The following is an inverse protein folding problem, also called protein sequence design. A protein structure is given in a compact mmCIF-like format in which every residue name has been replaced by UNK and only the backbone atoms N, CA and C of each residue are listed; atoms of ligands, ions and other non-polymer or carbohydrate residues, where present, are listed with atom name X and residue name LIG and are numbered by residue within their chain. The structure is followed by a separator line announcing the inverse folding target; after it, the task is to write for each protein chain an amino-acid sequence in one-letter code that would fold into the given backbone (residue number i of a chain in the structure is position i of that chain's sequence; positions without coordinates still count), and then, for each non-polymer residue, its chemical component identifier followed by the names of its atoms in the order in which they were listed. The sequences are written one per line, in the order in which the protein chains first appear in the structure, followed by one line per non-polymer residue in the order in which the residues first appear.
data_IF_533824307022
#
_entry.id   IF_533824307022
#
_cell.length_a   1.000
_cell.length_b   1.000
_cell.length_c   1.000
_cell.angle_alpha   90.00
_cell.angle_beta   90.00
_cell.angle_gamma   90.00
#
_symmetry.space_group_name_H-M   'P 1'
#
loop_
_entity.id
_entity.type
_entity.pdbx_description
1 polymer ?
#
# COMPACT_ATOMS: atom_id res chain seq x y z
N UNK A 1 -18.03 -31.05 19.83
CA UNK A 1 -17.18 -30.86 18.63
C UNK A 1 -16.54 -29.76 19.20
N UNK A 2 -15.63 -29.63 19.29
CA UNK A 2 -15.22 -28.07 20.25
C UNK A 2 -14.66 -27.54 18.34
N UNK A 3 -15.47 -26.14 17.81
CA UNK A 3 -15.50 -25.27 16.75
C UNK A 3 -13.96 -24.91 16.99
N UNK A 4 -13.19 -25.38 16.30
CA UNK A 4 -11.37 -24.95 15.97
C UNK A 4 -11.60 -23.84 15.24
N UNK A 5 -11.92 -22.83 16.13
CA UNK A 5 -11.99 -21.25 15.75
C UNK A 5 -10.43 -20.50 15.28
N UNK A 6 -10.22 -21.03 13.46
CA UNK A 6 -8.90 -20.56 13.37
C UNK A 6 -9.30 -18.49 13.65
N UNK A 7 -8.18 -18.36 13.92
CA UNK A 7 -8.08 -16.65 14.35
C UNK A 7 -7.25 -16.16 12.86
N UNK A 8 -8.26 -16.09 11.94
CA UNK A 8 -7.64 -15.37 11.15
C UNK A 8 -6.64 -13.49 10.65
N UNK A 9 -5.41 -14.31 10.96
CA UNK A 9 -4.62 -13.09 11.00
C UNK A 9 -4.61 -12.53 9.60
N UNK A 10 -5.53 -12.19 9.19
CA UNK A 10 -5.33 -11.28 8.09
C UNK A 10 -5.39 -10.13 8.70
N UNK A 11 -4.68 -8.96 8.43
CA UNK A 11 -4.43 -7.43 9.00
C UNK A 11 -5.25 -6.87 8.28
N UNK A 12 -6.83 -7.14 8.45
CA UNK A 12 -7.71 -6.27 7.94
C UNK A 12 -7.27 -5.00 9.05
N UNK A 13 -6.90 -4.24 8.95
CA UNK A 13 -5.87 -2.83 9.07
C UNK A 13 -7.31 -1.92 9.32
N UNK A 14 -8.20 -1.12 10.24
CA UNK A 14 -9.14 -0.45 10.13
C UNK A 14 -8.51 0.59 9.18
N UNK A 15 -9.79 0.83 8.77
CA UNK A 15 -9.28 2.27 6.93
C UNK A 15 -9.22 3.39 8.29
N UNK A 16 -8.03 3.54 8.00
CA UNK A 16 -7.25 4.77 8.58
C UNK A 16 -7.47 6.43 7.84
N UNK A 17 -7.93 7.31 8.27
CA UNK A 17 -8.04 8.54 7.81
C UNK A 17 -7.07 9.00 7.11
N UNK A 18 -7.63 9.10 5.71
CA UNK A 18 -6.43 9.47 4.99
C UNK A 18 -5.50 10.58 4.87
N UNK A 19 -6.19 11.45 5.75
CA UNK A 19 -5.60 13.05 6.14
C UNK A 19 -4.50 12.69 7.48
N UNK A 20 -4.74 12.03 8.21
CA UNK A 20 -3.89 11.13 9.40
C UNK A 20 -2.68 10.56 8.37
N UNK A 21 -3.04 9.55 7.62
CA UNK A 21 -1.72 8.91 6.98
C UNK A 21 -1.00 10.00 6.25
N UNK A 22 -1.60 10.96 5.65
CA UNK A 22 -0.77 12.13 4.85
C UNK A 22 0.23 12.73 5.79
N UNK A 23 -0.44 13.30 6.93
CA UNK A 23 0.06 14.42 7.92
C UNK A 23 1.33 13.57 8.20
N UNK A 24 1.08 12.39 8.47
CA UNK A 24 2.20 11.28 9.57
C UNK A 24 3.39 10.90 9.01
N UNK A 25 3.39 11.16 7.53
CA UNK A 25 4.38 10.75 6.14
C UNK A 25 4.99 12.33 6.17
N UNK A 26 5.06 13.34 5.82
CA UNK A 26 4.92 14.80 5.42
C UNK A 26 6.67 14.81 5.95
N UNK A 27 7.05 15.20 4.95
CA UNK A 27 8.73 15.93 5.05
C UNK A 27 9.78 14.44 5.21
N UNK A 28 9.07 13.12 5.16
CA UNK A 28 9.77 11.74 5.38
C UNK A 28 10.07 11.39 3.35
N UNK A 29 9.38 12.46 2.63
CA UNK A 29 10.28 12.08 1.12
C UNK A 29 10.52 12.77 0.29
N UNK A 30 11.73 12.73 -0.56
CA UNK A 30 11.84 13.32 -1.73
C UNK A 30 11.20 13.43 -2.82
N UNK A 31 10.10 12.39 -2.91
CA UNK A 31 9.49 12.47 -4.02
C UNK A 31 8.68 11.42 -3.47
N UNK A 32 7.41 11.00 -4.55
CA UNK A 32 5.81 9.96 -4.25
C UNK A 32 5.19 10.11 -5.46
N UNK A 33 4.24 9.05 -5.38
CA UNK A 33 3.08 8.86 -6.53
C UNK A 33 2.14 8.61 -5.38
N UNK A 34 0.82 8.86 -5.26
CA UNK A 34 -0.34 9.07 -4.59
C UNK A 34 -1.17 8.09 -5.72
N UNK A 35 -2.20 7.31 -5.14
CA UNK A 35 -3.22 6.48 -5.88
C UNK A 35 -4.40 6.81 -4.68
N UNK A 36 -5.40 7.06 -5.05
CA UNK A 36 -6.56 6.85 -4.38
C UNK A 36 -7.96 7.29 -4.68
N UNK A 37 -8.65 8.06 -3.92
CA UNK A 37 -9.99 8.38 -4.45
C UNK A 37 -10.28 9.29 -3.76
N UNK A 38 -11.15 10.76 -3.96
CA UNK A 38 -11.86 11.73 -3.67
C UNK A 38 -12.89 11.52 -2.53
N UNK A 39 -13.10 12.98 -2.10
CA UNK A 39 -14.75 12.79 -1.36
C UNK A 39 -15.44 12.70 -1.61
N UNK A 40 -15.68 12.51 -3.05
CA UNK A 40 -16.76 11.95 -4.11
C UNK A 40 -16.55 10.28 -4.77
N UNK A 41 -15.64 10.03 -4.41
CA UNK A 41 -15.19 8.40 -4.69
C UNK A 41 -14.35 8.82 -6.42
N UNK A 42 -14.19 9.86 -6.56
CA UNK A 42 -13.40 9.66 -7.83
C UNK A 42 -11.96 9.55 -7.64
N UNK A 43 -11.13 8.37 -8.78
CA UNK A 43 -10.04 7.99 -8.60
C UNK A 43 -9.58 9.23 -8.69
N UNK A 44 -7.85 9.44 -8.24
CA UNK A 44 -6.88 10.36 -8.05
C UNK A 44 -5.69 9.69 -8.32
N UNK A 45 -4.58 10.13 -9.32
CA UNK A 45 -3.23 9.70 -9.32
C UNK A 45 -2.46 11.52 -9.11
N UNK A 46 -1.59 10.77 -8.33
CA UNK A 46 -1.02 12.72 -7.98
C UNK A 46 0.28 11.86 -7.92
N UNK A 47 1.32 13.07 -8.00
CA UNK A 47 2.84 12.77 -8.16
C UNK A 47 3.93 13.90 -7.80
N UNK A 48 4.75 13.64 -7.35
CA UNK A 48 5.58 14.94 -6.82
C UNK A 48 6.82 14.77 -8.62
N UNK A 49 6.66 14.16 -9.54
CA UNK A 49 7.19 13.99 -10.44
C UNK A 49 6.30 13.89 -12.13
N UNK A 50 6.42 14.82 -13.33
CA UNK A 50 5.85 15.20 -14.01
C UNK A 50 6.27 13.94 -15.21
N UNK A 51 7.39 13.06 -14.79
CA UNK A 51 7.83 12.56 -15.77
C UNK A 51 7.23 10.70 -15.96
N UNK A 52 6.36 10.37 -16.24
CA UNK A 52 5.46 9.65 -16.32
C UNK A 52 5.97 8.24 -16.41
N UNK A 53 7.19 7.82 -17.01
CA UNK A 53 7.81 6.53 -17.06
C UNK A 53 8.27 6.34 -15.74
N UNK A 54 8.99 7.67 -15.14
CA UNK A 54 9.76 7.49 -13.68
C UNK A 54 8.40 7.23 -13.08
N UNK A 55 7.05 7.94 -12.88
CA UNK A 55 6.15 7.27 -11.65
C UNK A 55 5.62 6.04 -12.23
N UNK A 56 5.22 5.30 -13.94
CA UNK A 56 5.18 3.88 -13.54
C UNK A 56 6.16 3.28 -13.55
N UNK A 57 7.71 3.49 -13.15
CA UNK A 57 8.52 2.62 -12.68
C UNK A 57 8.29 2.33 -11.17
N UNK A 58 8.15 3.53 -10.37
CA UNK A 58 7.68 3.29 -9.10
C UNK A 58 6.41 3.15 -8.25
N UNK A 59 5.57 2.82 -9.58
CA UNK A 59 4.05 2.13 -9.55
C UNK A 59 4.38 0.44 -9.32
N UNK A 60 5.15 -0.20 -10.40
CA UNK A 60 5.43 -1.22 -10.54
C UNK A 60 6.23 -1.61 -9.37
N UNK A 61 7.33 -0.84 -9.05
CA UNK A 61 8.28 -1.40 -7.60
C UNK A 61 7.11 -1.49 -6.95
N UNK A 62 6.26 -0.47 -6.21
CA UNK A 62 6.01 -0.37 -4.82
C UNK A 62 4.48 -1.86 -5.42
N UNK A 63 4.07 -2.03 -6.44
CA UNK A 63 3.17 -3.62 -6.67
C UNK A 63 3.94 -4.61 -6.34
N UNK A 64 5.40 -5.07 -6.63
CA UNK A 64 6.19 -5.68 -6.51
C UNK A 64 6.36 -6.10 -4.87
N UNK A 65 6.63 -5.11 -3.98
CA UNK A 65 6.75 -5.24 -3.09
C UNK A 65 5.40 -5.26 -2.71
N UNK A 66 4.53 -4.89 -2.78
CA UNK A 66 2.90 -5.99 -2.18
C UNK A 66 3.15 -7.40 -2.40
N UNK A 67 3.55 -7.81 -3.73
CA UNK A 67 3.39 -9.11 -4.15
C UNK A 67 4.53 -10.05 -3.09
N UNK A 68 5.49 -9.51 -3.14
CA UNK A 68 6.76 -10.22 -1.97
C UNK A 68 6.29 -10.33 -0.77
N UNK A 69 5.69 -9.12 -0.29
CA UNK A 69 4.99 -9.58 1.32
C UNK A 69 3.72 -10.59 1.41
N UNK A 70 3.03 -10.69 0.39
CA UNK A 70 1.93 -11.66 0.49
C UNK A 70 2.27 -13.19 0.04
N UNK A 71 3.68 -13.47 -0.71
CA UNK A 71 3.65 -14.89 -1.09
C UNK A 71 4.61 -15.67 0.41
N UNK A 72 4.38 -16.36 0.90
CA UNK A 72 4.51 -17.61 1.91
C UNK A 72 5.57 -18.20 1.81
N UNK A 73 6.01 -18.32 0.55
CA UNK A 73 6.95 -18.99 0.17
C UNK A 73 8.35 -18.87 0.08
N UNK A 74 8.79 -17.60 0.70
CA UNK A 74 10.01 -17.25 1.15
C UNK A 74 10.85 -17.48 1.84
N UNK A 75 10.02 -17.88 3.23
CA UNK A 75 10.83 -18.60 4.77
C UNK A 75 10.95 -19.89 4.63
N UNK A 76 10.67 -21.04 3.88
CA UNK A 76 11.19 -22.09 4.24
C UNK A 76 12.19 -23.03 3.19
N UNK A 77 13.26 -22.72 3.25
CA UNK A 77 14.60 -23.08 2.19
C UNK A 77 15.58 -22.96 3.02
N UNK A 78 16.00 -22.85 3.94
CA UNK A 78 17.73 -23.18 5.33
C UNK A 78 16.94 -24.24 5.76
#
# INVERSE_FOLDING_TARGET
MTDKILPFTGNTVLDSNADDILEANKGMYEGFVLIGYDKNGAERLISTTSDSALMVWWLERAKKTILESADPYDEDWE
#
